data_IF_482931230482
#
_entry.id   IF_482931230482
#
_cell.length_a   1.000
_cell.length_b   1.000
_cell.length_c   1.000
_cell.angle_alpha   90.00
_cell.angle_beta   90.00
_cell.angle_gamma   90.00
#
_symmetry.space_group_name_H-M   'P 1'
#
loop_
_entity.id
_entity.type
_entity.pdbx_description
1 polymer ?
#
# COMPACT_ATOMS: atom_id res chain seq x y z
N UNK A 1 -8.56 5.21 15.31
CA UNK A 1 -8.44 4.52 13.76
C UNK A 1 -7.44 3.43 14.20
N UNK A 2 -8.20 2.51 13.50
CA UNK A 2 -7.10 1.33 13.14
C UNK A 2 -6.32 1.71 12.88
N UNK A 3 -5.00 0.76 12.98
CA UNK A 3 -3.83 0.72 12.61
C UNK A 3 -3.98 -0.11 11.05
N UNK A 4 -3.15 0.91 10.57
CA UNK A 4 -3.05 0.89 8.58
C UNK A 4 -1.41 0.74 8.31
N UNK A 5 -1.01 -0.26 7.67
CA UNK A 5 -0.03 -0.48 7.66
C UNK A 5 0.20 0.42 6.11
N UNK A 6 -0.56 0.33 5.49
CA UNK A 6 -0.58 1.22 4.48
C UNK A 6 -0.52 2.86 4.50
N UNK A 7 -0.66 2.75 5.45
CA UNK A 7 -1.13 4.41 5.66
C UNK A 7 -2.36 5.05 5.16
N UNK A 8 -3.09 4.39 4.67
CA UNK A 8 -4.49 4.79 3.36
C UNK A 8 -5.57 4.06 4.16
N UNK A 9 -6.40 5.34 4.71
CA UNK A 9 -7.54 5.44 5.14
C UNK A 9 -8.86 5.54 4.06
N UNK A 10 -9.71 4.53 4.43
CA UNK A 10 -11.44 4.77 3.69
C UNK A 10 -12.23 4.67 4.85
N UNK A 11 -13.26 5.83 4.61
CA UNK A 11 -14.24 6.50 5.63
C UNK A 11 -15.57 5.82 5.03
N UNK A 12 -15.94 4.55 4.86
CA UNK A 12 -16.96 4.05 4.65
C UNK A 12 -18.99 5.07 4.94
N UNK A 13 -18.97 5.60 3.66
CA UNK A 13 -20.04 6.57 3.14
C UNK A 13 -21.33 5.87 2.83
N UNK A 14 -22.57 6.37 3.02
CA UNK A 14 -23.72 5.53 2.97
C UNK A 14 -24.11 5.03 1.82
N UNK A 15 -24.25 3.71 1.95
CA UNK A 15 -24.99 2.40 0.26
C UNK A 15 -23.32 1.86 0.11
N UNK A 16 -22.18 1.96 0.98
CA UNK A 16 -21.25 1.35 0.43
C UNK A 16 -21.17 -0.18 0.75
N UNK A 17 -20.28 -1.23 0.17
CA UNK A 17 -20.08 -2.83 0.33
C UNK A 17 -18.85 -3.08 0.65
N UNK A 18 -18.17 -3.59 1.01
CA UNK A 18 -16.75 -3.96 0.61
C UNK A 18 -16.81 -4.52 -1.11
N UNK A 19 -17.32 -4.82 -1.48
CA UNK A 19 -17.37 -5.39 -2.77
C UNK A 19 -17.03 -3.91 -3.98
N UNK A 20 -18.00 -2.95 -3.44
CA UNK A 20 -17.74 -1.66 -4.07
C UNK A 20 -16.86 -0.74 -3.82
N UNK A 21 -16.29 -1.02 -2.82
CA UNK A 21 -14.99 -0.47 -2.07
C UNK A 21 -13.67 -1.11 -3.11
N UNK A 22 -13.76 -2.38 -3.11
CA UNK A 22 -12.78 -3.37 -3.84
C UNK A 22 -12.55 -2.86 -5.15
N UNK A 23 -14.26 -2.86 -5.75
CA UNK A 23 -14.11 -2.21 -7.42
C UNK A 23 -13.21 -0.62 -7.66
N UNK A 24 -13.71 0.16 -6.37
CA UNK A 24 -13.16 1.59 -6.58
C UNK A 24 -11.92 1.72 -6.63
N UNK A 25 -10.96 0.53 -5.39
CA UNK A 25 -9.46 0.15 -5.38
C UNK A 25 -8.81 -0.31 -6.62
N UNK A 26 -9.54 -0.97 -7.25
CA UNK A 26 -8.97 -2.51 -8.36
C UNK A 26 -8.61 -3.44 -7.48
N UNK A 27 -9.05 -3.82 -6.28
CA UNK A 27 -8.47 -5.08 -5.32
C UNK A 27 -9.81 -6.24 -5.03
N UNK A 28 -9.32 -7.13 -4.89
CA UNK A 28 -9.68 -8.11 -3.74
C UNK A 28 -10.53 -8.03 -2.90
N UNK A 29 -11.82 -8.15 -2.62
CA UNK A 29 -12.08 -7.71 -1.38
C UNK A 29 -11.46 -8.34 0.25
N UNK A 30 -10.49 -9.82 -0.36
CA UNK A 30 -9.84 -10.31 0.46
C UNK A 30 -9.01 -9.90 0.96
N UNK A 31 -8.41 -8.54 0.14
CA UNK A 31 -7.16 -7.87 0.36
C UNK A 31 -7.79 -7.05 1.53
N UNK A 32 -8.72 -6.28 1.45
CA UNK A 32 -8.78 -5.40 2.37
C UNK A 32 -9.79 -6.23 4.00
N UNK A 33 -10.35 -7.40 3.65
CA UNK A 33 -10.70 -8.04 4.96
C UNK A 33 -8.94 -8.54 5.30
N UNK A 34 -7.78 -8.95 4.71
CA UNK A 34 -6.69 -8.73 5.73
C UNK A 34 -6.17 -7.62 6.75
N UNK A 35 -6.39 -6.81 5.99
CA UNK A 35 -5.48 -5.32 6.61
C UNK A 35 -6.59 -5.05 7.46
N UNK A 36 -8.03 -5.42 7.77
CA UNK A 36 -8.67 -5.33 8.92
C UNK A 36 -9.56 -5.99 9.86
N UNK A 37 -8.08 -7.07 10.33
CA UNK A 37 -8.78 -7.87 11.65
C UNK A 37 -9.89 -7.41 12.21
N UNK A 38 -11.43 -8.31 12.04
CA UNK A 38 -11.99 -8.06 12.68
C UNK A 38 -13.51 -7.42 12.33
N UNK A 39 -13.10 -6.85 10.93
CA UNK A 39 -14.12 -6.21 10.09
C UNK A 39 -15.36 -7.14 9.67
N UNK A 40 -16.45 -6.88 9.77
CA UNK A 40 -17.46 -7.34 9.67
C UNK A 40 -18.14 -6.96 7.65
N UNK A 41 -17.64 -8.30 7.16
CA UNK A 41 -17.73 -7.95 5.65
C UNK A 41 -18.88 -7.55 5.50
N UNK A 42 -20.32 -8.25 5.55
CA UNK A 42 -21.41 -7.74 5.85
C UNK A 42 -22.16 -6.44 6.51
N UNK A 43 -21.15 -5.86 7.54
CA UNK A 43 -21.63 -5.03 8.19
C UNK A 43 -21.32 -3.87 8.41
N UNK A 44 -20.34 -3.23 7.47
CA UNK A 44 -19.97 -1.54 7.25
C UNK A 44 -21.12 -0.82 7.99
N UNK A 45 -20.59 -0.18 8.38
CA UNK A 45 -21.12 1.43 9.37
C UNK A 45 -20.79 2.70 9.15
N UNK A 46 -22.39 3.56 8.78
CA UNK A 46 -21.22 4.76 7.74
C UNK A 46 -20.61 5.36 8.91
N UNK A 47 -19.53 6.03 8.12
CA UNK A 47 -18.48 6.87 9.42
C UNK A 47 -17.18 5.88 9.54
N UNK A 48 -17.70 4.40 9.58
CA UNK A 48 -16.37 3.81 9.83
C UNK A 48 -14.80 3.94 8.91
N UNK A 49 -13.84 3.95 9.65
CA UNK A 49 -12.84 3.72 9.11
C UNK A 49 -11.82 2.69 8.95
N UNK A 50 -11.48 2.21 7.41
CA UNK A 50 -10.96 1.04 7.27
C UNK A 50 -10.15 1.17 6.60
N UNK A 51 -8.45 0.31 6.67
CA UNK A 51 -7.80 0.60 6.51
C UNK A 51 -7.75 -0.24 4.52
N UNK A 52 -6.83 0.61 3.42
CA UNK A 52 -7.10 0.20 2.52
C UNK A 52 -5.67 -1.01 2.03
N UNK A 53 -5.77 -1.55 1.66
CA UNK A 53 -4.38 -2.39 0.71
C UNK A 53 -3.41 -1.44 0.28
N UNK A 54 -1.91 -1.89 0.52
CA UNK A 54 -1.39 -1.03 -0.24
C UNK A 54 -1.57 -1.35 -1.87
N UNK A 55 -0.73 -0.12 -2.71
CA UNK A 55 -0.78 -0.30 -3.91
C UNK A 55 0.46 -1.20 -4.86
N UNK A 56 -0.07 -2.48 -4.46
CA UNK A 56 1.54 -3.47 -5.05
C UNK A 56 0.62 -4.18 -5.90
N UNK A 57 0.86 -4.71 -7.77
CA UNK A 57 0.24 -5.48 -8.47
C UNK A 57 -0.12 -6.64 -7.88
N UNK A 58 -1.65 -7.16 -8.12
CA UNK A 58 -1.86 -7.92 -7.62
C UNK A 58 -1.11 -9.76 -7.74
N UNK A 59 -1.00 -10.61 -7.24
CA UNK A 59 -0.35 -11.62 -7.06
C UNK A 59 1.08 -11.41 -6.48
N UNK A 60 1.47 -10.12 -6.32
CA UNK A 60 3.12 -9.97 -6.05
C UNK A 60 2.68 -9.96 -3.98
N UNK A 61 3.30 -10.67 -3.63
CA UNK A 61 4.10 -10.69 -2.37
C UNK A 61 4.50 -9.26 -1.57
N UNK A 62 4.54 -8.39 -1.09
CA UNK A 62 5.21 -7.71 -0.06
C UNK A 62 5.97 -8.07 0.75
N UNK A 63 6.88 -9.16 0.55
CA UNK A 63 7.87 -9.85 1.37
C UNK A 63 8.70 -9.27 0.99
N UNK A 64 9.13 -8.10 2.15
CA UNK A 64 10.37 -7.24 1.68
C UNK A 64 11.39 -7.98 2.31
N UNK A 65 12.58 -8.45 1.71
CA UNK A 65 13.43 -9.38 2.82
C UNK A 65 14.59 -8.49 3.73
N UNK A 66 13.97 -6.97 3.55
CA UNK A 66 15.04 -6.07 4.48
C UNK A 66 14.01 -5.62 5.99
N UNK A 67 12.30 -5.80 5.91
CA UNK A 67 11.46 -5.47 6.36
C UNK A 67 11.23 -3.77 6.42
N UNK A 68 12.22 -3.27 5.75
CA UNK A 68 12.19 -2.02 5.70
C UNK A 68 11.33 -1.47 4.34
N UNK A 69 10.39 -0.86 4.86
CA UNK A 69 9.46 -0.09 3.80
C UNK A 69 9.25 1.18 3.79
N UNK A 70 8.87 1.41 2.64
CA UNK A 70 8.38 3.45 2.18
C UNK A 70 7.87 3.70 1.27
N UNK A 71 6.55 4.17 2.19
CA UNK A 71 4.86 4.72 1.20
C UNK A 71 5.42 5.85 0.47
N UNK A 72 5.22 5.25 -1.24
CA UNK A 72 5.45 7.25 -1.43
C UNK A 72 4.77 8.42 -1.12
N UNK A 73 5.24 9.45 -0.96
CA UNK A 73 4.69 10.68 -0.74
C UNK A 73 4.41 11.44 -2.00
N UNK A 74 3.67 12.24 -2.26
CA UNK A 74 4.13 13.44 -3.31
C UNK A 74 5.17 14.08 -3.28
N UNK A 75 5.56 13.63 -4.72
CA UNK A 75 7.13 14.31 -5.05
C UNK A 75 8.00 13.63 -5.05
N UNK A 76 8.01 12.16 -4.15
CA UNK A 76 9.14 11.27 -4.36
C UNK A 76 9.51 10.71 -5.82
N UNK A 77 10.66 10.85 -5.88
CA UNK A 77 11.07 9.98 -7.27
C UNK A 77 11.94 8.75 -6.53
N UNK A 78 11.99 7.41 -7.47
CA UNK A 78 13.36 6.50 -6.79
C UNK A 78 15.09 7.12 -6.63
N UNK A 79 14.54 8.66 -7.53
CA UNK A 79 16.31 9.32 -6.97
C UNK A 79 16.03 9.24 -5.67
N UNK A 80 15.23 10.64 -5.29
CA UNK A 80 15.10 11.22 -3.71
C UNK A 80 15.12 10.19 -2.69
N UNK A 81 14.26 9.31 -3.13
CA UNK A 81 13.91 8.14 -1.59
C UNK A 81 15.45 7.34 -2.02
N UNK A 82 16.29 6.98 -2.81
CA UNK A 82 17.58 6.67 -2.82
C UNK A 82 18.55 7.19 -1.92
N UNK A 83 18.25 8.76 -2.51
CA UNK A 83 19.41 9.60 -1.42
C UNK A 83 19.26 9.44 -0.01
N UNK A 84 18.10 9.23 0.17
CA UNK A 84 17.09 9.80 1.61
C UNK A 84 17.92 8.61 2.25
N UNK A 85 18.18 7.04 2.14
CA UNK A 85 17.72 5.94 2.37
C UNK A 85 19.33 5.94 2.51
N UNK A 86 20.52 6.37 1.48
CA UNK A 86 21.96 6.12 1.24
C UNK A 86 21.85 4.60 0.28
N UNK A 87 21.35 4.77 -0.80
CA UNK A 87 21.02 3.09 -1.29
C UNK A 87 21.11 3.91 -2.86
N UNK A 88 21.35 3.10 -4.23
CA UNK A 88 21.15 3.38 -5.33
C UNK A 88 19.86 3.03 -5.85
N UNK A 89 19.44 3.85 -6.94
CA UNK A 89 18.17 3.24 -7.86
C UNK A 89 17.93 1.96 -7.72
N UNK A 90 18.73 1.06 -8.34
CA UNK A 90 19.15 0.09 -8.82
C UNK A 90 18.72 -0.90 -7.97
N UNK A 91 19.45 -0.82 -6.59
CA UNK A 91 18.95 -1.46 -5.73
C UNK A 91 17.68 -1.77 -5.02
N UNK A 92 16.94 -0.44 -5.47
CA UNK A 92 15.47 -0.54 -4.66
C UNK A 92 14.74 -1.10 -6.10
N UNK A 93 14.69 -1.01 -7.33
CA UNK A 93 14.39 -2.05 -8.27
C UNK A 93 14.76 -3.42 -8.39
N UNK A 94 15.74 -3.79 -7.64
CA UNK A 94 16.12 -5.27 -7.42
C UNK A 94 15.19 -6.09 -6.65
N UNK A 95 14.60 -5.30 -5.72
CA UNK A 95 13.67 -5.28 -4.89
C UNK A 95 12.02 -5.63 -4.75
N UNK A 96 11.98 -4.35 -6.20
CA UNK A 96 10.56 -4.40 -6.38
C UNK A 96 10.46 -4.05 -7.73
N UNK A 97 10.71 -5.44 -8.82
CA UNK A 97 10.33 -5.84 -10.03
C UNK A 97 9.03 -5.25 -10.56
N UNK A 98 8.25 -5.12 -9.83
CA UNK A 98 6.74 -4.80 -10.18
C UNK A 98 6.46 -3.47 -10.60
N UNK A 99 7.27 -2.52 -9.86
CA UNK A 99 7.42 -0.94 -9.83
C UNK A 99 7.04 -0.39 -11.56
N UNK A 100 6.61 0.59 -11.65
CA UNK A 100 7.00 1.74 -12.44
C UNK A 100 8.25 2.65 -11.88
N UNK A 101 9.67 2.47 -12.66
CA UNK A 101 10.42 3.68 -11.41
C UNK A 101 10.05 4.94 -12.36
N UNK A 102 9.68 5.32 -13.06
CA UNK A 102 9.04 6.72 -13.74
C UNK A 102 8.43 6.86 -13.22
N UNK A 103 7.24 6.10 -12.95
CA UNK A 103 5.59 6.57 -12.35
C UNK A 103 5.55 6.19 -11.30
N UNK A 104 5.79 6.33 -9.70
CA UNK A 104 5.52 6.19 -8.74
C UNK A 104 3.95 6.79 -8.24
N UNK A 105 3.38 6.07 -8.34
CA UNK A 105 1.88 6.05 -7.05
C UNK A 105 2.04 6.59 -5.63
N UNK A 106 1.48 7.63 -5.27
CA UNK A 106 1.26 7.95 -3.84
C UNK A 106 0.14 7.08 -3.24
N UNK A 107 1.08 6.58 -1.91
CA UNK A 107 0.67 5.55 -1.44
C UNK A 107 1.06 4.11 -2.01
N UNK A 108 1.94 4.07 -2.79
CA UNK A 108 2.29 2.69 -3.02
C UNK A 108 3.54 2.37 -1.81
N UNK A 109 3.82 1.16 -2.04
CA UNK A 109 5.00 0.82 -0.82
C UNK A 109 5.50 0.27 -1.63
N UNK A 110 6.96 0.80 -1.58
CA UNK A 110 8.13 -0.03 -1.81
C UNK A 110 9.17 -0.71 -0.60
N UNK A 111 9.99 -1.84 -1.10
CA UNK A 111 10.52 -2.29 -0.15
C UNK A 111 12.23 -1.48 -0.33
N UNK A 112 12.43 -1.89 0.81
CA UNK A 112 13.80 -0.92 0.57
C UNK A 112 15.31 -1.39 1.05
N UNK A 113 16.21 -1.59 0.43
CA UNK A 113 17.55 -2.15 0.58
C UNK A 113 18.02 -2.07 2.22
N UNK A 114 18.85 -2.57 2.73
CA UNK A 114 20.04 -1.99 3.69
C UNK A 114 20.46 -0.99 3.38
N UNK A 115 20.70 0.51 4.19
CA UNK A 115 21.81 1.36 4.05
C UNK A 115 23.54 0.69 3.26
N UNK A 116 23.68 1.40 2.53
CA UNK A 116 24.61 0.87 2.46
C UNK A 116 25.94 1.62 3.35
#
# INVERSE_FOLDING_TARGET
>A
MPYCPSGRYYTVEPGDTLWLISQKINRPVDDIIRVNPGIDPNRLMVGQVICLPPIIPYGKTTECPTGIYWEVAPGDTLYKVAKTVGTTVDKIIELNPYIDPNNLVVGQVICLPLPG
#
